data_IF_802686726629
#
_entry.id   IF_802686726629
#
_cell.length_a   1.000
_cell.length_b   1.000
_cell.length_c   1.000
_cell.angle_alpha   90.00
_cell.angle_beta   90.00
_cell.angle_gamma   90.00
#
_symmetry.space_group_name_H-M   'P 1'
#
loop_
_entity.id
_entity.type
_entity.pdbx_description
1 polymer ?
#
# COMPACT_ATOMS: atom_id res chain seq x y z
N UNK A 1 6.90 -13.27 -17.18
CA UNK A 1 7.49 -13.51 -15.40
C UNK A 1 6.19 -13.45 -14.87
N UNK A 2 5.57 -14.60 -14.41
CA UNK A 2 4.92 -14.80 -13.24
C UNK A 2 5.57 -14.19 -11.76
N UNK A 3 5.04 -12.95 -11.34
CA UNK A 3 5.29 -13.03 -9.94
C UNK A 3 4.66 -13.70 -9.07
N UNK A 4 5.61 -14.17 -8.15
CA UNK A 4 4.82 -15.30 -7.85
C UNK A 4 3.66 -14.79 -6.46
N UNK A 5 2.80 -14.68 -6.55
CA UNK A 5 1.48 -15.16 -5.93
C UNK A 5 1.66 -14.39 -4.46
N UNK A 6 2.99 -14.48 -3.59
CA UNK A 6 3.05 -14.07 -2.58
C UNK A 6 3.41 -12.56 -2.58
N UNK A 7 4.58 -12.47 -3.35
CA UNK A 7 5.21 -11.05 -3.90
C UNK A 7 4.24 -10.20 -4.09
N UNK A 8 3.38 -10.67 -4.83
CA UNK A 8 2.31 -9.93 -5.72
C UNK A 8 0.95 -9.39 -3.95
N UNK A 9 1.24 -10.23 -3.08
CA UNK A 9 0.29 -10.04 -2.16
C UNK A 9 0.99 -9.06 -1.20
N UNK A 10 1.95 -9.04 -1.29
CA UNK A 10 3.12 -8.43 -0.50
C UNK A 10 3.04 -6.59 -0.66
N UNK A 11 2.98 -6.28 -1.50
CA UNK A 11 3.54 -4.99 -2.69
C UNK A 11 2.71 -4.01 -1.67
N UNK A 12 1.38 -4.03 -1.24
CA UNK A 12 1.17 -2.98 -0.64
C UNK A 12 1.83 -2.05 0.79
N UNK A 13 2.04 -3.55 1.57
CA UNK A 13 2.83 -3.44 2.48
C UNK A 13 4.23 -2.83 2.69
N UNK A 14 4.52 -3.14 1.51
CA UNK A 14 6.33 -2.92 0.95
C UNK A 14 5.96 -0.56 0.82
N UNK A 15 4.99 -0.92 0.36
CA UNK A 15 4.54 0.56 0.38
C UNK A 15 4.44 1.59 1.27
N UNK A 16 3.60 0.68 2.16
CA UNK A 16 3.88 1.32 3.18
C UNK A 16 4.35 1.30 4.19
N UNK A 17 5.30 0.57 4.54
CA UNK A 17 6.71 0.49 4.90
C UNK A 17 7.80 0.99 4.89
N UNK A 18 7.68 1.22 3.36
CA UNK A 18 8.87 2.63 2.83
C UNK A 18 8.31 4.03 3.03
N UNK A 19 7.21 3.73 2.80
CA UNK A 19 6.99 5.61 3.39
C UNK A 19 7.05 5.79 4.72
N UNK A 20 6.45 4.59 5.73
CA UNK A 20 6.53 5.12 7.49
C UNK A 20 8.48 4.98 7.62
N UNK A 21 9.40 4.09 6.78
CA UNK A 21 10.34 4.75 6.87
C UNK A 21 11.05 5.64 6.34
N UNK A 22 10.44 6.25 5.40
CA UNK A 22 10.60 7.99 4.90
C UNK A 22 10.54 8.72 6.18
N UNK A 23 9.21 8.95 6.69
CA UNK A 23 8.54 9.35 7.59
C UNK A 23 9.49 9.57 9.29
N UNK A 24 9.67 7.97 9.31
CA UNK A 24 10.75 7.86 10.30
C UNK A 24 11.90 8.63 10.17
N UNK A 25 12.77 8.39 9.17
CA UNK A 25 13.99 9.49 8.18
C UNK A 25 14.12 10.48 8.42
N UNK A 26 12.70 10.97 8.49
CA UNK A 26 12.46 12.86 8.39
C UNK A 26 12.57 13.19 10.16
N UNK A 27 12.51 12.22 10.93
CA UNK A 27 12.31 12.73 12.45
C UNK A 27 14.08 12.57 12.54
N UNK A 28 14.81 11.61 12.12
CA UNK A 28 16.15 11.71 12.55
C UNK A 28 17.36 12.92 12.34
N UNK A 29 16.65 13.41 11.02
CA UNK A 29 17.35 14.48 10.15
C UNK A 29 17.37 15.60 10.47
N UNK A 30 18.52 16.57 10.73
CA UNK A 30 18.64 17.68 11.10
C UNK A 30 17.45 18.41 10.39
N UNK A 31 17.07 19.67 11.02
CA UNK A 31 16.55 21.14 10.44
C UNK A 31 17.22 21.30 9.00
N UNK A 32 16.53 21.19 8.17
CA UNK A 32 17.14 21.52 6.14
C UNK A 32 15.95 21.32 5.03
N UNK A 33 15.83 21.06 4.21
CA UNK A 33 15.15 20.67 3.29
C UNK A 33 14.63 19.45 3.04
N UNK A 34 15.95 18.80 3.70
CA UNK A 34 15.74 17.22 3.35
C UNK A 34 14.50 16.65 4.18
N UNK A 35 14.08 16.96 5.43
CA UNK A 35 13.11 16.73 5.75
C UNK A 35 11.75 16.64 5.33
N UNK A 36 11.97 17.87 4.93
CA UNK A 36 10.43 18.36 4.44
C UNK A 36 9.80 17.08 2.98
N UNK A 37 11.28 16.98 2.06
CA UNK A 37 10.88 15.82 1.07
C UNK A 37 10.60 14.77 1.44
N UNK A 38 11.35 13.76 2.47
CA UNK A 38 10.77 12.95 3.43
C UNK A 38 9.53 12.91 3.64
N UNK A 39 8.90 13.89 4.08
CA UNK A 39 7.91 14.19 4.87
C UNK A 39 6.98 13.52 3.71
N UNK A 40 6.77 14.56 2.67
CA UNK A 40 6.05 14.29 1.35
C UNK A 40 5.90 13.38 0.82
N UNK A 41 7.17 12.31 0.63
CA UNK A 41 7.32 11.51 -0.31
C UNK A 41 6.54 9.93 0.52
N UNK A 42 6.87 10.21 2.04
CA UNK A 42 6.70 9.21 2.58
C UNK A 42 4.98 9.39 3.18
N UNK A 43 4.13 10.40 3.25
CA UNK A 43 3.19 10.24 3.16
C UNK A 43 2.53 9.91 1.87
N UNK A 44 3.08 10.06 0.60
CA UNK A 44 2.46 9.44 -0.43
C UNK A 44 2.50 7.97 -0.35
N UNK A 45 3.74 7.88 -0.21
CA UNK A 45 4.22 6.09 0.07
C UNK A 45 3.26 5.41 0.86
N UNK A 46 3.16 5.75 2.65
CA UNK A 46 1.57 5.63 2.94
C UNK A 46 -0.11 5.38 2.03
N UNK A 47 0.08 6.59 2.06
CA UNK A 47 -1.25 6.63 1.10
C UNK A 47 -1.26 5.77 -0.26
N UNK A 48 -0.14 5.74 -0.86
CA UNK A 48 -0.50 4.69 -2.37
C UNK A 48 -0.36 3.23 -1.86
N UNK A 49 0.41 2.89 -0.74
CA UNK A 49 0.22 1.58 0.07
C UNK A 49 -1.40 1.38 0.70
N UNK A 50 -2.17 2.25 1.25
CA UNK A 50 -3.19 2.38 1.62
C UNK A 50 -4.36 2.31 0.63
N UNK A 51 -3.97 3.11 -0.24
CA UNK A 51 -5.13 2.55 -1.55
C UNK A 51 -4.91 1.39 -2.13
N UNK A 52 -3.98 0.83 -2.62
CA UNK A 52 -3.35 -0.34 -3.24
C UNK A 52 -4.24 -1.65 -1.92
N UNK A 53 -4.18 -1.61 -0.85
CA UNK A 53 -4.61 -2.85 -0.14
C UNK A 53 -6.53 -2.23 -0.13
N UNK A 54 -6.74 -1.31 0.00
CA UNK A 54 -8.26 -1.40 -0.24
C UNK A 54 -8.29 -1.59 -1.37
N UNK A 55 -8.65 -0.76 -2.37
CA UNK A 55 -8.28 -1.70 -3.51
C UNK A 55 -8.67 -2.87 -3.93
N UNK A 56 -7.16 -3.58 -3.36
CA UNK A 56 -6.98 -5.13 -3.67
C UNK A 56 -8.57 -6.01 -2.44
N UNK A 57 -8.51 -5.68 -1.68
CA UNK A 57 -9.85 -6.19 -0.25
C UNK A 57 -11.26 -6.20 -1.05
N UNK A 58 -11.23 -5.14 -1.47
CA UNK A 58 -12.67 -4.42 -2.40
C UNK A 58 -12.76 -5.45 -3.23
N UNK A 59 -11.39 -5.93 -4.42
CA UNK A 59 -11.83 -7.13 -5.16
C UNK A 59 -12.14 -8.47 -5.01
N UNK A 60 -11.58 -8.65 -3.39
CA UNK A 60 -11.95 -9.99 -2.71
C UNK A 60 -13.26 -10.17 -2.31
N UNK A 61 -13.79 -8.92 -1.40
CA UNK A 61 -14.68 -8.83 -1.53
C UNK A 61 -16.23 -8.63 -2.49
N UNK A 62 -15.88 -8.64 -3.79
CA UNK A 62 -16.97 -8.20 -4.95
C UNK A 62 -16.86 -9.96 -5.60
N UNK A 63 -15.76 -10.39 -5.49
CA UNK A 63 -15.11 -11.73 -5.89
C UNK A 63 -16.21 -12.56 -5.13
N UNK A 64 -16.59 -12.36 -4.13
CA UNK A 64 -17.26 -13.26 -2.81
C UNK A 64 -18.82 -13.47 -3.34
N UNK A 65 -18.93 -11.88 -3.50
CA UNK A 65 -20.63 -11.85 -3.87
C UNK A 65 -20.96 -12.13 -5.36
N UNK A 66 -20.12 -12.32 -6.32
CA UNK A 66 -20.41 -12.99 -7.71
C UNK A 66 -20.55 -13.86 -7.56
N UNK A 67 -19.92 -14.58 -7.06
CA UNK A 67 -19.52 -16.27 -7.11
C UNK A 67 -21.00 -16.77 -6.25
N UNK A 68 -21.23 -15.85 -5.10
CA UNK A 68 -22.21 -16.60 -4.51
C UNK A 68 -23.69 -16.33 -5.38
N UNK A 69 -23.68 -15.40 -5.86
CA UNK A 69 -24.98 -15.12 -7.11
C UNK A 69 -25.19 -15.90 -8.07
N UNK A 70 -23.96 -16.18 -8.53
CA UNK A 70 -23.91 -17.45 -9.96
C UNK A 70 -24.51 -18.93 -9.31
N UNK A 71 -24.36 -19.19 -8.02
CA UNK A 71 -25.04 -20.62 -7.11
C UNK A 71 -26.37 -19.96 -6.98
N UNK A 72 -27.11 -19.43 -6.90
CA UNK A 72 -28.44 -19.21 -6.89
C UNK A 72 -29.30 -18.70 -8.15
N UNK A 73 -28.62 -18.87 -9.36
CA UNK A 73 -29.53 -18.61 -10.49
C UNK A 73 -29.22 -19.79 -11.02
#
# INVERSE_FOLDING_TARGET
MWIARPIYELLPYIYMLAGLALLGAAWLLPAGRLPSVFMVAGTLGVTAGLVLWLRRRDYRTRQAQYDARSLDD
#
